data_IF_533064039262
#
_entry.id   IF_533064039262
#
_cell.length_a   1.000
_cell.length_b   1.000
_cell.length_c   1.000
_cell.angle_alpha   90.00
_cell.angle_beta   90.00
_cell.angle_gamma   90.00
#
_symmetry.space_group_name_H-M   'P 1'
#
loop_
_entity.id
_entity.type
_entity.pdbx_description
1 polymer ?
#
# COMPACT_ATOMS: atom_id res chain seq x y z
N UNK A 1 12.92 -2.54 7.71
CA UNK A 1 12.51 -1.58 7.28
C UNK A 1 11.06 -1.48 7.94
N UNK A 2 11.07 -0.54 8.94
CA UNK A 2 10.05 -0.12 9.89
C UNK A 2 9.03 0.65 8.81
N UNK A 3 7.54 -0.08 8.69
CA UNK A 3 6.58 0.58 8.06
C UNK A 3 5.50 1.43 8.96
N UNK A 4 5.05 2.26 8.78
CA UNK A 4 4.25 3.03 9.56
C UNK A 4 2.62 2.97 9.28
N UNK A 5 1.76 1.72 9.71
CA UNK A 5 0.24 1.55 8.99
C UNK A 5 -0.59 2.13 9.62
N UNK A 6 -1.41 2.97 9.24
CA UNK A 6 -3.20 3.05 10.15
C UNK A 6 -3.77 1.76 10.83
N UNK A 7 -3.68 1.06 10.47
CA UNK A 7 -4.35 -0.64 10.44
C UNK A 7 -3.99 -1.47 11.24
N UNK A 8 -2.20 -1.75 10.95
CA UNK A 8 -1.63 -2.54 12.13
C UNK A 8 -0.29 -2.16 12.82
N UNK A 9 0.10 -0.72 12.63
CA UNK A 9 0.82 0.20 13.36
C UNK A 9 2.22 -0.18 12.72
N UNK A 10 2.94 -0.31 13.66
CA UNK A 10 4.72 -0.63 12.83
C UNK A 10 4.88 -2.33 12.40
N UNK A 11 4.74 -2.48 10.94
CA UNK A 11 5.32 -3.49 10.73
C UNK A 11 6.58 -3.93 10.23
N UNK A 12 7.57 -4.26 10.67
CA UNK A 12 8.55 -5.02 10.33
C UNK A 12 8.64 -5.98 9.10
N UNK A 13 9.23 -5.23 7.99
CA UNK A 13 9.56 -5.66 6.65
C UNK A 13 10.89 -6.43 6.40
N UNK A 14 11.29 -8.16 6.31
CA UNK A 14 12.20 -8.55 5.68
C UNK A 14 13.17 -7.92 4.93
N UNK A 15 14.28 -7.79 4.75
CA UNK A 15 15.04 -7.30 4.02
C UNK A 15 14.71 -7.89 2.62
N UNK A 16 14.42 -9.40 2.17
CA UNK A 16 14.03 -9.47 0.83
C UNK A 16 12.81 -8.84 0.39
N UNK A 17 11.91 -8.55 1.11
CA UNK A 17 10.55 -7.95 0.52
C UNK A 17 10.50 -6.84 0.62
N UNK A 18 12.09 -5.88 1.44
CA UNK A 18 12.16 -4.64 1.26
C UNK A 18 12.69 -4.59 -0.55
N UNK A 19 13.60 -5.37 -0.92
CA UNK A 19 13.96 -5.25 -2.37
C UNK A 19 12.84 -5.33 -3.50
N UNK A 20 11.81 -6.52 -2.95
CA UNK A 20 10.50 -6.35 -4.11
C UNK A 20 9.54 -5.43 -3.98
N UNK A 21 9.50 -4.74 -3.08
CA UNK A 21 8.89 -3.64 -2.47
C UNK A 21 9.49 -2.30 -3.17
N UNK A 22 10.41 -2.55 -3.33
CA UNK A 22 11.78 -1.43 -4.28
C UNK A 22 11.73 -1.35 -5.60
N UNK A 23 11.02 -2.47 -6.29
CA UNK A 23 10.40 -2.34 -7.85
C UNK A 23 9.91 -1.52 -8.43
N UNK A 24 10.08 -1.57 -9.66
CA UNK A 24 8.75 -0.53 -10.13
C UNK A 24 7.35 -1.25 -10.34
N UNK A 25 7.40 -2.49 -10.46
CA UNK A 25 6.86 -3.42 -10.71
C UNK A 25 5.61 -3.17 -9.47
N UNK A 26 6.20 -3.24 -8.57
CA UNK A 26 5.23 -2.90 -6.73
C UNK A 26 5.15 -2.02 -6.62
N UNK A 27 5.57 -0.73 -6.61
CA UNK A 27 5.70 0.88 -6.79
C UNK A 27 4.19 1.26 -7.49
N UNK A 28 3.99 0.38 -8.79
CA UNK A 28 2.96 0.68 -9.25
C UNK A 28 1.56 0.59 -8.99
N UNK A 29 1.25 -0.42 -8.01
CA UNK A 29 0.77 -0.14 -6.99
C UNK A 29 0.37 1.27 -5.79
N UNK A 30 0.72 2.13 -6.11
CA UNK A 30 0.18 3.27 -5.66
C UNK A 30 -0.51 4.00 -6.52
N UNK A 31 -0.69 3.78 -7.74
CA UNK A 31 -1.21 4.18 -8.40
C UNK A 31 -2.81 3.59 -9.31
N UNK A 32 -2.81 2.51 -8.27
CA UNK A 32 -4.28 1.82 -8.37
C UNK A 32 -5.17 1.66 -7.15
N UNK A 33 -6.33 2.34 -7.34
CA UNK A 33 -6.76 2.76 -6.24
C UNK A 33 -7.51 1.36 -6.09
N UNK A 34 -7.70 0.80 -4.34
CA UNK A 34 -8.02 -0.34 -4.23
C UNK A 34 -9.70 -0.58 -4.52
N UNK A 35 -10.53 0.77 -3.98
CA UNK A 35 -11.83 -0.13 -4.57
C UNK A 35 -11.86 1.12 -5.55
N UNK A 36 -11.24 1.61 -6.73
CA UNK A 36 -11.88 2.49 -8.12
C UNK A 36 -12.47 3.40 -7.92
N UNK A 37 -13.66 3.49 -8.53
CA UNK A 37 -14.69 4.18 -8.64
C UNK A 37 -15.44 4.81 -7.30
N UNK A 38 -15.37 4.22 -5.67
CA UNK A 38 -16.25 4.15 -4.60
C UNK A 38 -15.44 5.47 -4.16
N UNK A 39 -13.96 5.70 -5.05
CA UNK A 39 -13.51 7.14 -4.43
C UNK A 39 -14.43 8.42 -4.65
N UNK A 40 -14.69 8.46 -6.14
CA UNK A 40 -15.86 9.42 -6.20
C UNK A 40 -17.35 9.59 -5.10
N UNK A 41 -17.45 8.54 -4.71
CA UNK A 41 -18.90 8.47 -4.19
C UNK A 41 -18.05 8.66 -2.52
N UNK A 42 -17.34 8.42 -2.25
CA UNK A 42 -16.67 8.29 -0.29
C UNK A 42 -14.85 8.74 -1.05
N UNK A 43 -15.35 9.71 -0.03
CA UNK A 43 -13.66 10.31 -0.59
C UNK A 43 -12.98 9.81 0.97
N UNK A 44 -13.25 9.13 1.77
CA UNK A 44 -12.43 8.08 2.10
C UNK A 44 -11.46 6.93 2.21
N UNK A 45 -12.50 6.32 0.81
CA UNK A 45 -11.56 5.61 -0.16
C UNK A 45 -10.44 5.79 -0.97
N UNK A 46 -9.84 6.57 -0.08
CA UNK A 46 -8.77 7.31 -0.89
C UNK A 46 -7.62 6.20 -1.59
N UNK A 47 -7.45 5.43 -0.50
CA UNK A 47 -6.14 4.14 -0.20
C UNK A 47 -5.77 3.47 -1.67
N UNK A 48 -4.79 3.16 -1.85
CA UNK A 48 -4.21 2.49 -3.17
C UNK A 48 -3.96 1.32 -2.76
N UNK A 49 -3.90 0.05 -3.46
CA UNK A 49 -3.16 -1.37 -3.93
C UNK A 49 -2.07 -1.48 -2.76
N UNK A 50 -1.23 -0.49 -3.00
CA UNK A 50 0.17 -0.56 -2.56
C UNK A 50 0.61 -0.87 -0.84
N UNK A 51 -0.75 0.35 0.07
CA UNK A 51 -0.21 0.01 1.32
C UNK A 51 -1.40 -1.40 1.81
N UNK A 52 -2.23 -1.67 0.98
CA UNK A 52 -3.05 -2.94 1.09
C UNK A 52 -2.20 -3.85 0.77
N UNK A 53 -1.39 -3.84 -0.18
CA UNK A 53 -0.33 -5.40 -0.12
C UNK A 53 0.90 -5.24 0.92
N UNK A 54 1.15 -4.67 1.78
CA UNK A 54 1.85 -4.25 2.41
C UNK A 54 1.32 -5.30 4.44
N UNK A 55 0.38 -4.68 4.59
CA UNK A 55 -0.90 -5.39 5.50
C UNK A 55 -1.17 -6.58 5.09
#
# INVERSE_FOLDING_TARGET
KVFNDPIHGHIDVHPLCVKIIDTPQFQRLRNLKQLGGCYFVFPGAAHNRFEHSIG
#
